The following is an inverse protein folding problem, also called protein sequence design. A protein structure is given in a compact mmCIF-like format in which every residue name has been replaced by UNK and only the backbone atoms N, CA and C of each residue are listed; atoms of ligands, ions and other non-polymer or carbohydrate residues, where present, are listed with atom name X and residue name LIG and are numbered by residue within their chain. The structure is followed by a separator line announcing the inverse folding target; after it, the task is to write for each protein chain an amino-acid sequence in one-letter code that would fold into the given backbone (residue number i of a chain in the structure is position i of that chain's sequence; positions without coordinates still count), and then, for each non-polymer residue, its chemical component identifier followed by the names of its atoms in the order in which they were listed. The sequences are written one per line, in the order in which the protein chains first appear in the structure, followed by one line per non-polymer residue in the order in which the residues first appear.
data_IF_980369596005
#
_entry.id   IF_980369596005
#
_cell.length_a   1.000
_cell.length_b   1.000
_cell.length_c   1.000
_cell.angle_alpha   90.00
_cell.angle_beta   90.00
_cell.angle_gamma   90.00
#
_symmetry.space_group_name_H-M   'P 1'
#
loop_
_entity.id
_entity.type
_entity.pdbx_description
1 polymer ?
#
# COMPACT_ATOMS: atom_id res chain seq x y z
N UNK A 1 3.97 26.19 -25.48
CA UNK A 1 3.43 24.98 -26.38
C UNK A 1 2.59 24.09 -24.76
N UNK A 2 1.38 23.99 -24.99
CA UNK A 2 0.24 23.29 -24.42
C UNK A 2 0.71 22.23 -23.20
N UNK A 3 0.85 20.85 -23.11
CA UNK A 3 1.26 20.76 -22.52
C UNK A 3 2.82 20.59 -21.57
N UNK A 4 3.63 21.11 -22.15
CA UNK A 4 4.79 22.01 -21.47
C UNK A 4 4.10 22.48 -20.39
N UNK A 5 3.54 23.57 -21.07
CA UNK A 5 2.98 25.06 -19.94
C UNK A 5 2.19 24.64 -18.57
N UNK A 6 1.16 23.17 -19.01
CA UNK A 6 0.93 22.55 -18.49
C UNK A 6 1.61 21.65 -17.27
N UNK A 7 2.40 21.34 -17.64
CA UNK A 7 3.26 20.55 -16.79
C UNK A 7 4.06 21.31 -15.98
N UNK A 8 4.08 23.10 -16.22
CA UNK A 8 4.46 23.76 -15.48
C UNK A 8 3.61 24.25 -14.32
N UNK A 9 2.29 24.26 -14.81
CA UNK A 9 1.24 24.73 -13.62
C UNK A 9 0.79 23.92 -12.62
N UNK A 10 0.92 22.33 -13.30
CA UNK A 10 0.92 21.59 -11.99
C UNK A 10 2.27 21.60 -10.76
N UNK A 11 3.45 22.02 -11.71
CA UNK A 11 4.47 21.32 -10.29
C UNK A 11 4.01 23.36 -9.82
N UNK A 12 4.52 24.28 -10.20
CA UNK A 12 4.66 25.34 -9.58
C UNK A 12 3.30 26.43 -8.88
N UNK A 13 1.73 26.15 -9.99
CA UNK A 13 0.66 26.43 -9.23
C UNK A 13 0.22 25.51 -8.17
N UNK A 14 -0.18 24.46 -8.71
CA UNK A 14 -0.77 23.22 -7.98
C UNK A 14 0.35 22.37 -6.88
N UNK A 15 1.79 22.34 -6.98
CA UNK A 15 3.00 21.88 -6.17
C UNK A 15 2.49 20.70 -6.33
N UNK A 16 2.31 20.04 -7.12
CA UNK A 16 2.12 18.77 -7.03
C UNK A 16 3.33 17.77 -6.83
N UNK A 17 3.79 17.08 -6.72
CA UNK A 17 4.60 16.04 -6.30
C UNK A 17 4.39 15.34 -7.26
N UNK A 18 5.84 14.53 -7.65
CA UNK A 18 6.61 14.30 -8.68
C UNK A 18 4.99 12.72 -9.60
N UNK A 19 5.02 11.86 -8.52
CA UNK A 19 3.84 10.94 -8.90
C UNK A 19 2.55 11.44 -8.98
N UNK A 20 1.80 12.75 -8.65
CA UNK A 20 0.54 13.02 -9.01
C UNK A 20 0.74 13.58 -10.73
N UNK A 21 2.01 14.42 -10.16
CA UNK A 21 1.88 14.65 -11.87
C UNK A 21 1.94 14.01 -12.93
N UNK A 22 2.66 12.57 -12.75
CA UNK A 22 2.62 11.55 -13.66
C UNK A 22 0.98 11.53 -13.98
N UNK A 23 0.20 10.62 -12.74
CA UNK A 23 -1.07 10.39 -12.73
C UNK A 23 -1.97 11.14 -13.44
N UNK A 24 -1.75 12.78 -12.98
CA UNK A 24 -2.38 13.68 -14.47
C UNK A 24 -2.00 13.83 -15.43
N UNK A 25 -1.06 13.70 -16.03
CA UNK A 25 -0.56 13.42 -16.95
C UNK A 25 -1.49 12.33 -17.64
N UNK A 26 -1.28 11.12 -17.08
CA UNK A 26 -1.66 10.13 -17.98
C UNK A 26 -3.13 9.92 -18.12
N UNK A 27 -3.68 10.71 -16.88
CA UNK A 27 -5.17 10.74 -17.49
C UNK A 27 -5.23 11.51 -18.12
N UNK A 28 -4.79 12.39 -18.68
CA UNK A 28 -4.97 13.38 -19.22
C UNK A 28 -4.80 13.53 -20.72
N UNK A 29 -3.60 12.47 -21.18
CA UNK A 29 -3.41 11.61 -22.20
C UNK A 29 -4.42 10.94 -22.55
N UNK A 30 -5.03 9.93 -21.83
CA UNK A 30 -5.98 9.18 -22.37
C UNK A 30 -7.06 9.92 -22.75
N UNK A 31 -7.64 10.96 -21.94
CA UNK A 31 -8.87 11.60 -22.54
C UNK A 31 -8.28 12.65 -24.22
N UNK A 32 -7.64 12.68 -24.03
CA UNK A 32 -6.54 13.43 -25.69
C UNK A 32 -6.70 11.98 -26.61
N UNK A 33 -6.17 10.34 -26.21
CA UNK A 33 -7.07 9.77 -27.24
C UNK A 33 -8.22 9.51 -27.75
N UNK A 34 -8.93 9.65 -26.56
CA UNK A 34 -10.60 9.60 -27.18
C UNK A 34 -10.52 10.74 -27.94
N UNK A 35 -10.77 11.66 -27.34
CA UNK A 35 -10.76 12.97 -28.17
C UNK A 35 -10.26 12.83 -30.17
N UNK A 36 -9.27 12.48 -30.00
CA UNK A 36 -8.30 12.33 -31.05
C UNK A 36 -9.47 10.53 -32.10
N UNK A 37 -9.97 9.79 -31.37
CA UNK A 37 -10.44 8.34 -31.64
C UNK A 37 -12.03 8.79 -32.32
N UNK A 38 -12.15 9.90 -31.58
CA UNK A 38 -13.81 10.78 -32.04
C UNK A 38 -13.49 11.47 -33.03
N UNK A 39 -12.65 12.21 -33.43
CA UNK A 39 -12.31 13.31 -34.56
C UNK A 39 -12.30 14.63 -34.13
N UNK A 40 -12.58 14.41 -32.69
CA UNK A 40 -12.73 16.18 -32.09
C UNK A 40 -11.64 16.33 -32.33
N UNK A 41 -9.78 15.89 -32.36
CA UNK A 41 -8.22 16.68 -32.12
C UNK A 41 -8.12 15.89 -33.63
N UNK A 42 -7.76 16.44 -33.84
CA UNK A 42 -6.64 16.23 -35.35
C UNK A 42 -5.32 15.72 -35.05
N UNK A 43 -4.74 16.44 -34.17
CA UNK A 43 -3.13 16.46 -34.26
C UNK A 43 -2.81 15.55 -32.36
N UNK A 44 -2.01 14.68 -32.22
CA UNK A 44 -1.57 14.30 -31.22
C UNK A 44 -0.88 15.34 -30.39
N UNK A 45 -1.35 16.30 -29.25
CA UNK A 45 -0.35 17.40 -28.50
C UNK A 45 0.56 16.89 -27.62
N UNK A 46 0.67 15.06 -27.59
CA UNK A 46 1.69 14.74 -26.55
C UNK A 46 2.69 13.47 -27.87
N UNK A 47 2.51 14.12 -29.03
CA UNK A 47 3.21 13.41 -30.29
C UNK A 47 5.18 13.69 -29.48
N UNK A 48 5.75 14.64 -29.44
CA UNK A 48 6.93 15.47 -29.18
C UNK A 48 6.84 15.21 -27.33
N UNK A 49 5.89 15.09 -26.49
CA UNK A 49 6.78 15.59 -25.52
C UNK A 49 6.74 13.03 -24.76
N UNK A 50 7.46 13.57 -23.83
CA UNK A 50 8.26 12.32 -23.21
C UNK A 50 8.34 12.55 -21.80
N UNK A 51 7.14 11.73 -21.02
CA UNK A 51 6.82 12.17 -19.79
C UNK A 51 8.42 11.15 -18.89
N UNK A 52 9.04 11.91 -18.37
CA UNK A 52 10.26 11.59 -17.70
C UNK A 52 10.15 10.71 -16.66
N UNK A 53 10.57 9.57 -16.20
CA UNK A 53 10.31 8.64 -15.53
C UNK A 53 11.51 8.88 -14.50
N UNK A 54 11.53 9.66 -13.82
CA UNK A 54 12.23 9.78 -12.17
C UNK A 54 12.47 8.32 -11.62
N UNK A 55 13.30 7.87 -11.01
CA UNK A 55 13.31 6.40 -10.30
C UNK A 55 13.41 7.50 -8.63
N UNK A 56 12.46 6.56 -8.36
CA UNK A 56 12.62 7.05 -6.79
C UNK A 56 12.51 6.37 -6.28
N UNK A 57 13.90 6.18 -5.30
CA UNK A 57 14.58 5.01 -4.40
C UNK A 57 13.98 4.94 -2.65
N UNK A 58 12.82 4.42 -2.40
CA UNK A 58 11.99 4.72 -1.33
C UNK A 58 13.31 4.10 0.06
N UNK A 59 14.15 3.59 -0.12
CA UNK A 59 15.05 2.68 1.10
C UNK A 59 13.62 1.62 1.18
N UNK A 60 14.23 0.79 1.95
CA UNK A 60 13.38 -0.52 2.94
C UNK A 60 13.97 -0.50 4.00
N UNK A 61 13.14 -0.94 5.67
CA UNK A 61 13.36 -1.51 6.78
C UNK A 61 14.53 -2.32 6.79
N UNK A 62 15.71 -2.43 6.92
CA UNK A 62 16.10 -3.74 7.34
C UNK A 62 15.64 -4.52 8.63
N UNK A 63 16.05 -5.86 9.12
CA UNK A 63 15.54 -6.46 9.51
C UNK A 63 15.57 -6.38 11.38
N UNK A 64 16.76 -5.37 10.95
CA UNK A 64 16.87 -4.97 12.92
C UNK A 64 16.43 -3.63 12.67
N UNK A 65 15.88 -2.70 11.99
CA UNK A 65 15.15 -1.67 12.18
C UNK A 65 14.03 -2.59 12.74
N UNK A 66 13.44 -3.40 12.09
CA UNK A 66 11.59 -3.66 12.49
C UNK A 66 11.74 -4.48 13.38
N UNK A 67 13.01 -5.23 14.47
CA UNK A 67 13.08 -5.74 15.58
C UNK A 67 13.41 -4.96 16.56
N UNK A 68 13.64 -3.31 16.22
CA UNK A 68 13.90 -2.34 17.46
C UNK A 68 12.02 -1.80 17.46
N UNK A 69 11.16 -1.58 15.84
CA UNK A 69 10.03 -1.11 16.08
C UNK A 69 9.47 -2.49 17.00
N UNK A 70 9.37 -3.58 16.91
CA UNK A 70 8.81 -4.38 17.77
C UNK A 70 8.89 -4.70 19.00
N UNK A 71 10.20 -4.13 19.20
CA UNK A 71 10.38 -4.15 20.64
C UNK A 71 9.90 -2.93 21.26
N UNK A 72 9.86 -1.51 20.81
CA UNK A 72 9.66 -0.80 21.15
C UNK A 72 8.61 -0.61 22.08
N UNK A 73 8.80 -0.07 23.33
CA UNK A 73 7.07 0.05 24.35
C UNK A 73 6.75 1.55 23.65
N UNK A 74 5.14 0.81 23.26
CA UNK A 74 4.23 1.83 22.97
C UNK A 74 3.73 2.97 23.87
N UNK A 75 3.15 4.14 23.65
CA UNK A 75 2.62 4.73 24.74
C UNK A 75 1.50 4.78 24.83
N UNK A 76 0.46 4.02 23.92
CA UNK A 76 -1.14 3.94 23.82
C UNK A 76 -1.29 2.52 23.19
N UNK A 77 -2.09 1.52 23.58
CA UNK A 77 -2.77 0.99 22.98
C UNK A 77 -3.13 1.18 21.53
N UNK A 78 -3.26 1.60 21.12
CA UNK A 78 -3.10 2.15 19.25
C UNK A 78 -2.61 1.84 18.97
N UNK A 79 -0.93 2.58 19.43
CA UNK A 79 -0.07 2.54 18.46
C UNK A 79 0.58 0.95 18.41
N UNK A 80 0.44 -0.18 19.97
CA UNK A 80 0.69 -1.39 19.77
C UNK A 80 -0.28 -1.89 18.66
N UNK A 81 -1.42 -1.58 18.42
CA UNK A 81 -1.90 -2.19 17.38
C UNK A 81 -1.14 -1.79 15.90
N UNK A 82 -1.11 -0.47 15.78
CA UNK A 82 -0.53 -0.04 14.66
C UNK A 82 0.81 -0.31 14.19
N UNK A 83 1.91 -0.79 15.25
CA UNK A 83 2.46 -0.90 15.04
C UNK A 83 2.89 -2.92 14.95
N UNK A 84 1.52 -3.46 15.69
CA UNK A 84 1.52 -4.92 15.08
C UNK A 84 0.65 -5.24 13.32
N UNK A 85 0.08 -4.42 13.29
CA UNK A 85 -0.37 -4.39 12.27
C UNK A 85 0.71 -4.22 10.99
N UNK A 86 1.47 -3.45 11.26
CA UNK A 86 2.75 -2.66 10.43
C UNK A 86 3.90 -3.64 10.07
N UNK A 87 3.95 -4.64 10.96
CA UNK A 87 5.05 -5.13 11.28
C UNK A 87 4.76 -6.77 10.49
N UNK A 88 3.19 -7.32 11.04
CA UNK A 88 2.72 -8.28 10.39
C UNK A 88 2.92 -8.05 9.42
N UNK A 89 2.42 -6.82 8.45
CA UNK A 89 2.37 -6.40 6.91
C UNK A 89 3.95 -6.66 6.04
N UNK A 90 4.44 -6.31 6.64
CA UNK A 90 6.26 -6.50 6.43
C UNK A 90 6.87 -7.84 6.40
N UNK A 91 6.25 -8.86 7.73
CA UNK A 91 6.62 -10.29 7.16
C UNK A 91 5.56 -11.05 6.23
N UNK A 92 4.58 -10.60 6.04
CA UNK A 92 3.26 -11.54 5.10
C UNK A 92 3.71 -10.40 3.41
N UNK A 93 4.05 -9.37 3.59
CA UNK A 93 3.73 -9.43 2.24
C UNK A 93 2.66 -9.03 1.75
N UNK A 94 1.45 -8.71 2.62
CA UNK A 94 0.36 -8.09 1.77
C UNK A 94 0.15 -6.68 1.87
N UNK A 95 -0.69 -6.05 0.97
CA UNK A 95 -1.04 -4.60 0.72
C UNK A 95 -2.02 -4.53 2.24
N UNK A 96 -2.23 -3.31 2.56
CA UNK A 96 -3.29 -2.69 3.33
C UNK A 96 -4.54 -3.20 3.37
N UNK A 97 -5.17 -3.37 2.23
CA UNK A 97 -6.56 -3.54 1.78
C UNK A 97 -6.67 -5.25 2.08
N UNK A 98 -5.62 -5.96 2.04
CA UNK A 98 -5.36 -7.18 1.99
C UNK A 98 -5.55 -8.27 3.21
N UNK A 99 -4.66 -7.57 3.96
CA UNK A 99 -4.68 -7.71 5.43
C UNK A 99 -6.06 -7.37 6.47
N UNK A 100 -6.75 -6.06 5.91
CA UNK A 100 -7.86 -5.52 6.40
C UNK A 100 -8.63 -6.45 6.05
N UNK A 101 -9.02 -7.50 5.28
CA UNK A 101 -9.88 -8.33 4.59
C UNK A 101 -9.50 -9.80 5.18
N UNK A 102 -8.35 -10.17 5.97
CA UNK A 102 -8.45 -11.11 6.62
C UNK A 102 -9.02 -11.66 7.45
N UNK A 103 -9.13 -13.03 7.41
CA UNK A 103 -10.19 -13.32 8.36
C UNK A 103 -9.62 -14.82 8.97
N UNK A 104 -10.14 -15.82 9.75
CA UNK A 104 -9.75 -16.59 10.28
C UNK A 104 -9.80 -17.68 10.02
N UNK A 105 -10.75 -17.62 8.63
CA UNK A 105 -10.78 -19.25 7.66
C UNK A 105 -9.59 -18.74 6.61
N UNK A 106 -8.98 -17.50 6.70
CA UNK A 106 -7.52 -17.43 5.71
C UNK A 106 -6.26 -17.75 5.92
N UNK A 107 -6.54 -18.50 7.16
CA UNK A 107 -5.25 -19.32 7.77
C UNK A 107 -5.65 -20.57 8.26
N UNK A 108 -4.98 -21.37 6.81
CA UNK A 108 -5.27 -22.85 6.58
C UNK A 108 -3.81 -23.52 7.23
N UNK A 109 -4.09 -25.11 7.52
CA UNK A 109 -2.81 -25.46 7.41
C UNK A 109 -2.56 -26.28 6.42
N UNK A 110 -1.49 -26.36 5.68
CA UNK A 110 -0.82 -26.52 4.06
C UNK A 110 -0.29 -28.01 4.44
N UNK A 111 0.09 -28.20 2.99
CA UNK A 111 0.54 -29.63 3.04
C UNK A 111 1.93 -30.08 3.32
N UNK A 112 2.97 -28.88 3.98
CA UNK A 112 3.81 -29.12 4.78
C UNK A 112 3.70 -28.90 6.71
N UNK A 113 2.32 -29.02 6.84
CA UNK A 113 2.18 -29.31 8.47
C UNK A 113 1.76 -27.53 8.69
N UNK A 114 2.53 -26.96 8.44
CA UNK A 114 2.79 -25.36 8.90
C UNK A 114 1.03 -24.24 8.29
N UNK A 115 1.03 -23.47 9.02
CA UNK A 115 -0.09 -22.28 8.91
C UNK A 115 0.41 -21.70 7.74
N UNK A 116 -0.67 -20.98 6.91
CA UNK A 116 -0.16 -20.22 5.20
C UNK A 116 -1.63 -19.39 5.71
N UNK A 117 -1.36 -18.28 5.11
CA UNK A 117 -2.34 -17.33 4.80
C UNK A 117 -2.69 -17.58 3.26
N UNK A 118 -3.85 -17.73 3.27
CA UNK A 118 -4.43 -18.35 2.19
C UNK A 118 -5.81 -17.31 1.21
N UNK A 119 -5.55 -16.12 0.49
CA UNK A 119 -6.65 -15.13 0.24
C UNK A 119 -6.23 -14.97 -1.23
N UNK A 120 -7.17 -13.63 -1.91
CA UNK A 120 -7.02 -13.10 -3.21
C UNK A 120 -6.53 -12.20 -2.60
N UNK A 121 -5.93 -11.27 -3.63
CA UNK A 121 -5.44 -9.97 -3.81
C UNK A 121 -6.75 -9.35 -3.85
N UNK A 122 -6.79 -8.25 -3.31
CA UNK A 122 -8.19 -7.15 -3.59
C UNK A 122 -7.95 -6.18 -4.88
N UNK A 123 -7.00 -6.33 -5.39
CA UNK A 123 -6.47 -5.32 -6.50
C UNK A 123 -6.78 -6.31 -7.87
N UNK A 124 -6.42 -7.10 -7.79
CA UNK A 124 -6.13 -8.25 -8.69
C UNK A 124 -6.64 -9.30 -9.24
N UNK A 125 -7.44 -10.00 -7.72
CA UNK A 125 -8.02 -11.16 -7.62
C UNK A 125 -7.27 -11.88 -7.95
N UNK A 126 -5.82 -11.71 -7.77
CA UNK A 126 -4.80 -12.92 -7.91
C UNK A 126 -4.40 -13.69 -6.30
N UNK A 127 -4.89 -15.02 -6.52
CA UNK A 127 -4.23 -16.31 -5.50
C UNK A 127 -3.24 -15.89 -4.76
N UNK A 128 -3.34 -15.88 -3.37
CA UNK A 128 -1.91 -15.51 -2.38
C UNK A 128 -1.94 -16.15 -1.42
N UNK A 129 -0.32 -17.25 -1.20
CA UNK A 129 -0.66 -18.14 -0.61
C UNK A 129 0.40 -17.59 0.33
N UNK A 130 0.65 -17.43 1.19
CA UNK A 130 2.14 -16.98 2.24
C UNK A 130 2.15 -17.69 3.83
N UNK A 131 3.54 -18.51 3.60
CA UNK A 131 3.47 -18.72 4.87
C UNK A 131 3.70 -17.93 6.37
N UNK A 132 2.94 -18.39 7.48
CA UNK A 132 2.98 -18.08 8.58
C UNK A 132 4.15 -18.16 9.22
N UNK A 133 5.24 -17.19 9.35
CA UNK A 133 6.41 -16.91 9.89
C UNK A 133 5.91 -17.00 11.35
N UNK A 134 7.25 -17.22 12.08
CA UNK A 134 6.98 -16.57 14.08
C UNK A 134 6.26 -15.73 14.82
N UNK A 135 7.11 -14.65 14.03
CA UNK A 135 6.30 -12.84 14.49
C UNK A 135 4.97 -12.88 13.89
N UNK A 136 4.70 -13.16 12.89
CA UNK A 136 3.13 -12.96 12.52
C UNK A 136 2.24 -13.93 13.38
N UNK A 137 2.80 -15.37 13.76
CA UNK A 137 2.00 -16.48 14.71
C UNK A 137 2.06 -15.54 15.89
N UNK A 138 3.12 -14.57 16.52
CA UNK A 138 3.12 -14.40 17.61
C UNK A 138 2.01 -13.40 17.85
N UNK A 139 1.76 -12.08 17.27
CA UNK A 139 0.84 -11.50 16.78
C UNK A 139 -0.36 -11.82 16.57
N UNK A 140 -0.75 -12.66 15.79
CA UNK A 140 -2.00 -13.26 15.05
C UNK A 140 -2.23 -13.75 16.73
N UNK A 141 -1.80 -14.68 17.61
CA UNK A 141 -1.63 -14.80 18.76
C UNK A 141 -2.38 -14.42 19.74
N UNK A 142 -1.61 -13.08 19.97
CA UNK A 142 -2.24 -11.78 20.91
C UNK A 142 -3.91 -11.56 20.84
N UNK A 143 -4.15 -11.75 19.80
CA UNK A 143 -5.71 -11.05 19.24
C UNK A 143 -6.33 -12.16 18.92
N UNK A 144 -5.50 -13.46 19.37
CA UNK A 144 -7.02 -14.23 19.07
C UNK A 144 -8.34 -14.27 20.19
N UNK A 145 -9.43 -14.36 19.51
CA UNK A 145 -10.50 -14.01 20.31
C UNK A 145 -10.92 -13.09 20.94
N UNK A 146 -10.29 -12.11 20.69
CA UNK A 146 -10.40 -10.73 21.58
C UNK A 146 -10.94 -9.63 19.91
N UNK A 147 -11.27 -9.99 18.78
CA UNK A 147 -11.96 -9.11 17.67
C UNK A 147 -13.04 -9.92 17.20
N UNK A 148 -14.00 -8.65 16.84
CA UNK A 148 -15.51 -9.04 16.72
C UNK A 148 -15.29 -9.65 15.22
N UNK A 149 -16.39 -10.24 14.39
CA UNK A 149 -16.41 -10.69 13.61
C UNK A 149 -15.70 -11.64 12.64
N UNK A 150 -15.01 -12.34 13.20
CA UNK A 150 -13.97 -13.12 12.57
C UNK A 150 -12.73 -12.65 12.21
N UNK A 151 -12.69 -11.26 12.75
CA UNK A 151 -11.26 -10.63 12.39
C UNK A 151 -9.81 -11.01 13.15
N UNK A 152 -8.25 -11.23 12.49
CA UNK A 152 -7.60 -11.81 13.35
C UNK A 152 -6.38 -10.36 13.86
N UNK A 153 -6.83 -9.21 13.12
CA UNK A 153 -5.84 -7.98 13.17
C UNK A 153 -7.24 -6.86 14.26
N UNK A 154 -6.31 -6.05 14.86
CA UNK A 154 -7.28 -4.88 14.99
C UNK A 154 -7.30 -3.71 13.86
N UNK A 155 -7.62 -3.86 13.23
CA UNK A 155 -8.14 -2.65 11.75
C UNK A 155 -8.27 -1.81 11.75
N UNK A 156 -7.84 -0.41 11.88
CA UNK A 156 -8.06 1.11 11.29
C UNK A 156 -8.09 1.34 10.34
N UNK A 157 -8.63 2.38 9.81
CA UNK A 157 -8.06 3.38 8.26
C UNK A 157 -6.97 3.40 7.81
N UNK A 158 -6.71 3.34 6.64
CA UNK A 158 -5.46 3.57 6.00
C UNK A 158 -4.46 4.74 6.19
N UNK A 159 -5.58 5.73 6.21
CA UNK A 159 -5.45 7.13 6.68
C UNK A 159 -4.52 7.48 8.60
N UNK A 160 -5.49 6.59 9.10
CA UNK A 160 -5.29 6.77 10.55
C UNK A 160 -3.50 5.56 10.30
N UNK A 161 -3.61 4.85 10.22
CA UNK A 161 -2.41 4.08 10.18
C UNK A 161 -0.97 4.58 9.75
N UNK A 162 -1.18 5.13 8.50
CA UNK A 162 -0.37 5.70 7.62
C UNK A 162 0.25 7.51 8.74
N UNK A 163 -0.83 8.13 9.15
CA UNK A 163 -0.17 9.21 10.67
C UNK A 163 0.33 8.37 11.15
N UNK A 164 -0.38 7.21 12.25
CA UNK A 164 -0.21 6.79 13.72
C UNK A 164 1.59 6.13 13.26
N UNK A 165 1.90 5.51 11.91
CA UNK A 165 3.51 5.31 11.57
C UNK A 165 4.62 6.43 11.68
N UNK A 166 3.78 7.49 11.22
CA UNK A 166 4.76 8.99 11.90
C UNK A 166 4.92 8.59 13.13
N UNK A 167 3.88 8.83 13.88
CA UNK A 167 3.81 8.92 15.24
C UNK A 167 5.21 7.99 16.10
N UNK A 168 4.77 6.82 15.39
CA UNK A 168 5.96 5.42 16.15
C UNK A 168 7.34 5.77 15.47
N UNK A 169 7.66 6.70 14.45
CA UNK A 169 9.37 6.96 13.39
C UNK A 169 9.69 7.72 14.63
N UNK A 170 9.24 9.09 15.16
CA UNK A 170 9.51 10.11 15.80
C UNK A 170 9.64 9.24 17.33
#
# INVERSE_FOLDING_TARGET
MFITDFELYLRTACKCGYEHHRQVHAVFKRIIIIARNNGILDKDPFASYKIRLEKVDRGYLTEDEIKIILKKKMASERLEHVRDLFVFSCFCGLAYSDVANLRQENIRKSFDGNLWIMTKRQKTNTDVNVPLLDIPKMILKKYKGKLPDGKILPIISNQKLNAYLKEIAD
#
